data_IF_121723826352
#
_entry.id   IF_121723826352
#
_cell.length_a   1.000
_cell.length_b   1.000
_cell.length_c   1.000
_cell.angle_alpha   90.00
_cell.angle_beta   90.00
_cell.angle_gamma   90.00
#
_symmetry.space_group_name_H-M   'P 1'
#
loop_
_entity.id
_entity.type
_entity.pdbx_description
1 polymer ?
#
# COMPACT_ATOMS: atom_id res chain seq x y z
N UNK A 1 -34.12 -2.15 -42.41
CA UNK A 1 -32.68 -2.16 -42.07
C UNK A 1 -32.29 -0.74 -41.60
N UNK A 2 -31.41 -0.70 -40.43
CA UNK A 2 -31.32 -0.37 -39.23
C UNK A 2 -30.36 -0.12 -38.53
N UNK A 3 -29.00 0.53 -39.08
CA UNK A 3 -27.32 0.37 -38.64
C UNK A 3 -27.87 0.23 -36.81
N UNK A 4 -27.53 -0.89 -36.23
CA UNK A 4 -26.53 -0.88 -35.09
C UNK A 4 -25.27 -0.76 -35.41
N UNK A 5 -24.28 0.37 -34.72
CA UNK A 5 -23.30 0.09 -34.96
C UNK A 5 -22.75 1.46 -34.06
N UNK A 6 -22.59 2.24 -32.94
CA UNK A 6 -21.79 2.57 -32.43
C UNK A 6 -21.63 1.96 -30.85
N UNK A 7 -20.75 1.61 -31.17
CA UNK A 7 -19.30 0.48 -30.21
C UNK A 7 -18.64 2.54 -29.81
N UNK A 8 -19.80 2.57 -28.02
CA UNK A 8 -19.16 3.70 -27.88
C UNK A 8 -17.77 3.43 -27.30
N UNK A 9 -16.74 4.11 -27.84
CA UNK A 9 -15.08 4.18 -27.27
C UNK A 9 -15.36 4.26 -26.12
N UNK A 10 -14.53 3.48 -24.90
CA UNK A 10 -14.60 3.98 -23.50
C UNK A 10 -14.16 5.25 -22.93
N UNK A 11 -13.84 6.56 -23.10
CA UNK A 11 -12.97 7.62 -23.28
C UNK A 11 -12.96 7.18 -21.70
N UNK A 12 -11.06 7.67 -21.60
CA UNK A 12 -10.58 7.47 -20.38
C UNK A 12 -11.11 8.91 -19.46
N UNK A 13 -11.53 8.40 -18.31
CA UNK A 13 -12.24 9.77 -17.11
C UNK A 13 -10.93 9.61 -16.32
N UNK A 14 -11.07 11.02 -16.21
CA UNK A 14 -9.63 11.89 -15.13
C UNK A 14 -9.93 11.59 -13.34
N UNK A 15 -9.13 10.83 -13.37
CA UNK A 15 -9.31 10.47 -11.39
C UNK A 15 -8.42 11.30 -10.66
N UNK A 16 -8.25 12.63 -11.00
CA UNK A 16 -7.04 13.70 -10.47
C UNK A 16 -5.50 13.25 -10.85
N UNK A 17 -5.13 14.33 -10.30
CA UNK A 17 -4.01 14.72 -10.43
C UNK A 17 -3.31 14.07 -11.91
N UNK A 18 -3.60 14.14 -13.28
CA UNK A 18 -3.52 13.75 -14.24
C UNK A 18 -3.10 12.77 -14.60
N UNK A 19 -4.15 12.05 -13.68
CA UNK A 19 -4.08 10.40 -13.77
C UNK A 19 -5.58 10.03 -14.53
N UNK A 20 -5.80 9.34 -15.40
CA UNK A 20 -6.75 8.74 -16.13
C UNK A 20 -7.29 7.11 -16.27
N UNK A 21 -8.02 7.03 -15.97
CA UNK A 21 -8.32 5.40 -15.64
C UNK A 21 -10.18 5.09 -16.29
N UNK A 22 -9.74 3.83 -16.66
CA UNK A 22 -11.25 3.25 -16.94
C UNK A 22 -12.21 3.00 -16.10
N UNK A 23 -13.06 2.29 -15.98
CA UNK A 23 -13.74 1.46 -14.71
C UNK A 23 -13.25 0.02 -14.79
N UNK A 24 -13.46 -0.13 -13.71
CA UNK A 24 -12.75 -1.39 -12.72
C UNK A 24 -11.18 -1.59 -13.67
N UNK A 25 -10.65 -0.92 -14.39
CA UNK A 25 -9.09 -1.09 -14.47
C UNK A 25 -8.26 -0.27 -14.23
N UNK A 26 -8.15 0.36 -12.85
CA UNK A 26 -7.67 0.96 -12.06
C UNK A 26 -5.76 0.75 -12.20
N UNK A 27 -4.80 1.30 -12.93
CA UNK A 27 -3.69 0.29 -12.68
C UNK A 27 -2.15 1.77 -12.42
N UNK A 28 -1.69 0.89 -11.61
CA UNK A 28 -0.17 1.76 -11.30
C UNK A 28 1.07 2.14 -12.55
N UNK A 29 1.02 1.77 -13.43
CA UNK A 29 1.71 2.23 -14.70
C UNK A 29 1.69 3.16 -15.53
N UNK A 30 1.82 3.52 -16.49
CA UNK A 30 2.29 4.09 -17.46
C UNK A 30 2.41 5.79 -16.64
N UNK A 31 1.40 6.81 -17.01
CA UNK A 31 1.90 8.07 -16.00
C UNK A 31 1.56 7.89 -14.40
N UNK A 32 1.37 6.99 -13.69
CA UNK A 32 1.12 7.07 -12.25
C UNK A 32 2.28 7.53 -11.62
N UNK A 33 3.63 6.28 -12.02
CA UNK A 33 5.05 6.45 -10.98
C UNK A 33 5.32 8.14 -10.84
N UNK A 34 4.99 8.92 -11.75
CA UNK A 34 5.33 10.42 -11.66
C UNK A 34 4.51 11.17 -10.99
N UNK A 35 3.65 11.21 -10.50
CA UNK A 35 2.33 11.51 -9.61
C UNK A 35 1.83 10.91 -8.58
N UNK A 36 2.40 9.51 -8.68
CA UNK A 36 1.88 9.02 -7.43
C UNK A 36 2.12 9.40 -5.75
N UNK A 37 3.14 9.89 -5.65
CA UNK A 37 3.63 10.54 -4.29
C UNK A 37 2.83 11.74 -4.37
N UNK A 38 2.72 12.68 -4.79
CA UNK A 38 1.23 13.99 -4.98
C UNK A 38 -0.09 13.10 -4.53
N UNK A 39 -0.90 12.16 -5.71
CA UNK A 39 -1.93 11.47 -5.49
C UNK A 39 -2.04 11.03 -4.56
N UNK A 40 -1.37 9.49 -3.94
CA UNK A 40 -1.41 9.35 -2.49
C UNK A 40 -1.48 10.14 -1.13
N UNK A 41 -0.72 10.85 -1.46
CA UNK A 41 -0.47 11.79 -0.26
C UNK A 41 -2.05 12.98 -0.06
N UNK A 42 -2.77 12.89 -1.15
CA UNK A 42 -4.43 13.65 -1.19
C UNK A 42 -5.11 12.90 -1.21
N UNK A 43 -4.70 11.57 -1.55
CA UNK A 43 -5.99 10.43 -1.71
C UNK A 43 -6.32 9.14 -0.50
N UNK A 44 -5.26 9.68 0.33
CA UNK A 44 -5.34 8.70 1.59
C UNK A 44 -4.68 10.08 2.91
N UNK A 45 -5.64 9.99 3.86
CA UNK A 45 -5.77 10.44 4.82
C UNK A 45 -4.59 10.31 6.18
N UNK A 46 -3.42 11.33 6.33
CA UNK A 46 -2.65 11.46 6.99
C UNK A 46 -1.20 10.14 6.68
N UNK A 47 -1.34 10.41 5.20
CA UNK A 47 -0.08 9.37 4.79
C UNK A 47 0.72 9.35 5.14
N UNK A 48 1.20 10.86 5.19
CA UNK A 48 3.02 10.56 6.17
C UNK A 48 2.93 10.47 7.40
N UNK A 49 1.78 11.22 8.57
CA UNK A 49 1.68 10.45 9.83
C UNK A 49 1.97 8.31 9.98
N UNK A 50 1.20 7.86 8.73
CA UNK A 50 1.66 7.06 8.66
C UNK A 50 2.99 5.91 8.58
N UNK A 51 4.01 6.75 7.81
CA UNK A 51 5.31 7.22 7.25
C UNK A 51 6.39 7.60 9.15
N UNK A 52 5.27 7.99 10.14
CA UNK A 52 6.35 8.49 11.13
C UNK A 52 6.18 7.38 11.70
N UNK A 53 5.15 7.37 12.18
CA UNK A 53 4.75 5.70 13.17
C UNK A 53 5.48 4.85 12.75
N UNK A 54 5.89 4.29 11.45
CA UNK A 54 6.25 2.95 10.93
C UNK A 54 8.00 3.33 11.02
N UNK A 55 8.31 4.73 10.81
CA UNK A 55 10.02 4.98 11.20
C UNK A 55 10.03 4.73 12.81
N UNK A 56 8.87 5.45 13.80
CA UNK A 56 9.29 5.59 15.10
C UNK A 56 9.60 3.94 15.22
N UNK A 57 8.15 3.35 14.92
CA UNK A 57 8.52 1.66 15.38
C UNK A 57 9.58 0.83 14.84
N UNK A 58 10.55 0.78 13.97
CA UNK A 58 11.97 0.79 13.28
C UNK A 58 12.70 0.53 14.07
N UNK A 59 13.01 1.81 15.11
CA UNK A 59 13.82 1.68 15.99
C UNK A 59 13.65 1.09 16.67
N UNK A 60 13.15 -0.19 16.92
CA UNK A 60 13.13 -0.68 18.15
C UNK A 60 13.38 -2.24 17.42
N UNK A 61 13.38 -2.54 16.00
CA UNK A 61 13.68 -3.41 15.50
C UNK A 61 14.93 -3.84 14.77
N UNK A 62 15.38 -2.85 13.84
CA UNK A 62 15.84 -2.54 12.83
C UNK A 62 17.65 -2.11 13.92
N UNK A 63 18.28 -2.95 13.52
CA UNK A 63 19.88 -3.55 13.84
C UNK A 63 20.80 -3.26 12.81
N UNK A 64 22.21 -3.24 12.61
CA UNK A 64 23.19 -3.34 11.85
C UNK A 64 22.94 -4.31 10.82
N UNK A 65 22.77 -5.49 10.84
CA UNK A 65 22.40 -6.79 10.29
C UNK A 65 20.99 -7.34 10.14
N UNK A 66 20.59 -6.08 10.05
CA UNK A 66 18.47 -6.72 10.02
C UNK A 66 18.26 -6.59 8.43
N UNK A 67 17.38 -7.45 8.38
CA UNK A 67 17.01 -7.45 6.37
C UNK A 67 15.48 -7.10 7.04
N UNK A 68 15.31 -6.27 5.83
CA UNK A 68 13.88 -4.77 6.22
C UNK A 68 13.41 -4.77 4.83
N UNK A 69 11.76 -5.65 4.63
CA UNK A 69 11.20 -5.37 3.41
C UNK A 69 10.36 -4.60 3.38
N UNK A 70 10.15 -4.23 2.29
CA UNK A 70 8.51 -2.88 1.71
C UNK A 70 7.72 -3.32 0.73
N UNK A 71 6.47 -4.54 1.13
CA UNK A 71 6.21 -5.53 0.07
C UNK A 71 4.81 -4.28 -0.26
N UNK A 72 5.02 -3.98 -1.99
CA UNK A 72 4.46 -2.84 -2.46
C UNK A 72 4.93 -1.29 -2.43
N UNK A 73 6.63 -1.26 -2.73
CA UNK A 73 7.30 -0.22 -2.59
C UNK A 73 6.71 0.97 -3.07
N UNK A 74 6.05 0.96 -4.20
CA UNK A 74 5.82 1.95 -5.50
C UNK A 74 6.87 2.68 -5.76
N UNK A 75 7.19 3.77 -5.60
CA UNK A 75 8.14 4.57 -5.45
C UNK A 75 9.15 4.69 -4.94
N UNK A 76 9.36 3.73 -3.60
CA UNK A 76 10.51 3.78 -2.43
C UNK A 76 10.44 4.81 -1.36
N UNK A 77 9.08 5.76 -1.46
CA UNK A 77 9.66 6.72 -0.40
C UNK A 77 10.03 6.40 1.09
N UNK A 78 9.30 5.18 1.72
CA UNK A 78 8.95 4.98 2.60
C UNK A 78 10.46 3.92 2.90
N UNK A 79 10.48 3.10 1.76
CA UNK A 79 11.96 2.08 1.84
C UNK A 79 13.18 2.87 2.31
N UNK A 80 13.19 4.33 1.18
CA UNK A 80 14.25 5.42 1.30
C UNK A 80 14.24 6.10 2.70
N UNK A 81 13.33 6.36 3.27
CA UNK A 81 13.26 7.18 4.56
C UNK A 81 13.58 6.33 6.03
N UNK A 82 13.30 4.93 5.70
CA UNK A 82 13.92 4.02 6.47
C UNK A 82 14.92 3.77 6.66
N UNK A 83 15.59 3.76 5.36
CA UNK A 83 16.84 3.24 5.28
C UNK A 83 17.75 4.56 5.42
N UNK A 84 17.74 5.69 5.57
CA UNK A 84 17.93 7.13 6.15
C UNK A 84 17.95 7.28 7.76
N UNK A 85 17.09 6.44 8.14
CA UNK A 85 17.22 6.48 8.96
C UNK A 85 18.14 5.56 10.02
N UNK A 86 18.15 4.55 9.47
CA UNK A 86 19.03 3.60 9.71
C UNK A 86 20.33 3.10 9.19
N UNK A 87 21.50 4.49 8.68
CA UNK A 87 22.34 4.85 8.15
C UNK A 87 23.70 3.24 8.07
N UNK A 88 23.02 2.38 9.25
CA UNK A 88 24.06 1.68 9.85
C UNK A 88 24.75 0.28 9.05
N UNK A 89 23.71 0.04 8.49
CA UNK A 89 23.90 -1.55 7.41
C UNK A 89 23.11 -2.27 7.88
N UNK A 90 22.01 -1.87 7.73
CA UNK A 90 20.47 -2.99 7.70
C UNK A 90 20.32 -2.79 5.74
N UNK A 91 20.04 -4.43 5.74
CA UNK A 91 19.56 -4.08 4.15
C UNK A 91 18.11 -3.80 3.94
N UNK A 92 17.49 -3.12 3.14
CA UNK A 92 16.47 -2.54 2.83
C UNK A 92 16.44 -2.86 1.29
N UNK A 93 14.76 -3.50 1.37
CA UNK A 93 14.32 -4.26 0.09
C UNK A 93 13.21 -3.91 -0.27
N UNK A 94 12.49 -2.95 -1.07
CA UNK A 94 11.64 -2.77 -1.54
C UNK A 94 11.19 -4.06 -2.94
N UNK A 95 9.64 -4.00 -2.95
CA UNK A 95 9.23 -4.98 -3.80
C UNK A 95 7.91 -4.72 -4.41
N UNK A 96 7.58 -4.24 -5.82
CA UNK A 96 6.50 -3.88 -5.92
C UNK A 96 6.54 -4.85 -7.66
N UNK A 97 5.24 -4.84 -7.66
CA UNK A 97 5.04 -6.13 -8.93
C UNK A 97 4.88 -5.22 -10.33
N UNK A 98 5.10 -3.74 -10.08
CA UNK A 98 4.81 -2.31 -11.67
C UNK A 98 6.23 -2.29 -11.48
N UNK A 99 6.77 -2.56 -12.80
CA UNK A 99 8.25 -2.49 -13.21
C UNK A 99 8.60 -0.63 -12.93
N UNK A 100 7.43 -0.09 -13.67
CA UNK A 100 7.29 1.27 -13.97
C UNK A 100 7.47 2.34 -12.08
N UNK A 101 7.09 1.40 -11.30
CA UNK A 101 7.24 2.15 -9.83
C UNK A 101 8.92 1.59 -9.52
N UNK A 102 9.08 0.77 -10.02
CA UNK A 102 10.36 0.26 -9.48
C UNK A 102 11.73 1.16 -10.29
N UNK A 103 11.67 1.23 -11.21
CA UNK A 103 12.07 2.34 -11.87
C UNK A 103 12.16 3.59 -12.00
N UNK A 104 10.86 4.49 -11.32
CA UNK A 104 10.56 5.33 -10.59
C UNK A 104 11.42 5.39 -9.15
N UNK A 105 11.46 4.78 -7.90
CA UNK A 105 11.95 4.11 -7.31
C UNK A 105 13.64 4.28 -7.18
N UNK A 106 14.30 3.70 -8.69
CA UNK A 106 15.57 3.43 -8.56
C UNK A 106 16.25 4.97 -8.95
N UNK A 107 15.75 5.58 -9.68
CA UNK A 107 15.58 7.25 -10.50
C UNK A 107 16.25 7.74 -9.06
N UNK A 108 14.86 7.93 -8.34
CA UNK A 108 14.83 8.79 -7.26
C UNK A 108 15.98 8.37 -5.66
N UNK A 109 16.81 6.72 -6.17
CA UNK A 109 17.30 6.74 -5.24
C UNK A 109 18.68 6.96 -5.68
N UNK A 110 18.94 6.53 -7.03
CA UNK A 110 20.45 7.59 -7.58
C UNK A 110 20.71 8.83 -7.53
N UNK A 111 19.27 9.74 -6.83
CA UNK A 111 19.57 11.08 -6.29
C UNK A 111 20.26 11.43 -5.29
N UNK A 112 20.04 10.27 -4.10
CA UNK A 112 20.20 10.04 -2.60
C UNK A 112 21.95 9.52 -2.61
N UNK A 113 22.89 10.06 -2.76
CA UNK A 113 24.07 9.71 -2.68
C UNK A 113 24.37 8.60 -1.34
N UNK A 114 23.58 8.45 -0.58
CA UNK A 114 24.19 7.66 1.03
C UNK A 114 23.63 6.62 0.87
N UNK A 115 22.68 5.98 -0.05
CA UNK A 115 21.33 4.71 0.44
C UNK A 115 21.82 3.42 -0.17
N UNK A 116 23.59 3.00 -0.06
CA UNK A 116 24.24 1.72 -0.70
C UNK A 116 23.47 0.16 -0.06
N UNK A 117 22.13 0.43 0.83
CA UNK A 117 22.10 -0.43 1.54
C UNK A 117 20.80 -0.74 1.09
N UNK A 118 19.83 -0.23 0.11
CA UNK A 118 18.24 -0.36 -0.72
C UNK A 118 18.95 -0.77 -2.30
N UNK A 119 17.81 -1.51 -1.94
CA UNK A 119 17.39 -2.38 -3.75
C UNK A 119 15.57 -2.52 -3.18
N UNK A 120 15.85 -1.91 -5.00
CA UNK A 120 14.08 -2.01 -5.33
C UNK A 120 14.01 -2.90 -6.29
N UNK A 121 13.27 -4.29 -6.50
CA UNK A 121 13.06 -5.42 -7.39
C UNK A 121 11.63 -5.00 -7.93
N UNK A 122 11.68 -5.32 -8.73
CA UNK A 122 10.46 -5.63 -9.76
C UNK A 122 9.82 -7.16 -9.61
N UNK A 123 8.95 -7.60 -8.78
CA UNK A 123 8.65 -9.16 -8.45
C UNK A 123 7.43 -9.26 -7.86
N UNK A 124 6.51 -10.50 -7.90
CA UNK A 124 5.56 -10.59 -7.30
C UNK A 124 5.65 -10.89 -5.86
N UNK A 125 5.18 -10.46 -4.70
CA UNK A 125 5.23 -10.14 -2.92
C UNK A 125 4.73 -11.91 -2.66
N UNK A 126 3.85 -12.09 -3.50
CA UNK A 126 3.51 -13.74 -2.95
C UNK A 126 4.18 -14.85 -3.58
N UNK A 127 5.09 -14.69 -4.38
CA UNK A 127 6.06 -15.80 -4.67
C UNK A 127 7.47 -15.40 -4.32
N UNK A 128 7.58 -14.24 -4.13
CA UNK A 128 9.32 -13.66 -3.57
C UNK A 128 9.75 -15.17 -2.62
N UNK A 129 11.08 -15.28 -2.67
CA UNK A 129 11.96 -15.79 -2.07
C UNK A 129 12.69 -15.14 -0.88
N UNK A 130 12.03 -14.96 0.15
CA UNK A 130 11.97 -13.90 1.26
C UNK A 130 13.15 -14.73 2.34
N UNK A 131 14.30 -13.73 2.38
CA UNK A 131 15.07 -14.31 3.39
C UNK A 131 14.43 -13.67 4.81
N UNK A 132 15.06 -14.80 6.09
CA UNK A 132 14.89 -14.52 7.53
C UNK A 132 14.92 -12.69 7.86
N UNK A 133 13.91 -12.32 8.03
CA UNK A 133 13.86 -10.60 8.23
C UNK A 133 13.12 -10.45 9.84
N UNK A 134 13.67 -9.20 9.77
CA UNK A 134 13.22 -8.38 11.31
C UNK A 134 12.56 -7.27 10.81
N UNK A 135 11.97 -6.57 10.32
CA UNK A 135 11.25 -5.97 10.11
C UNK A 135 10.20 -6.11 8.66
N UNK A 136 8.70 -6.06 8.64
CA UNK A 136 8.56 -6.12 7.13
C UNK A 136 7.24 -5.26 7.34
N UNK A 137 6.83 -4.07 6.26
CA UNK A 137 6.10 -3.21 5.92
C UNK A 137 5.19 -3.62 4.74
N UNK A 138 3.91 -3.51 4.65
CA UNK A 138 2.39 -3.57 3.98
C UNK A 138 2.21 -2.17 4.02
N UNK A 139 2.24 -1.30 3.05
CA UNK A 139 2.00 0.20 2.96
C UNK A 139 0.54 -0.05 2.33
N UNK A 140 -0.89 -0.11 2.84
CA UNK A 140 -1.92 -0.02 1.97
C UNK A 140 -1.53 -0.75 0.49
N UNK A 141 -1.22 -2.06 0.38
CA UNK A 141 -0.79 -2.44 -0.60
C UNK A 141 -1.54 -3.86 -0.76
N UNK A 142 -1.89 -5.21 0.53
CA UNK A 142 -2.07 -6.02 0.43
C UNK A 142 -3.83 -6.02 0.00
N UNK A 143 -4.28 -4.79 -0.06
CA UNK A 143 -5.79 -4.48 -0.48
C UNK A 143 -6.14 -4.40 -1.98
N UNK A 144 -5.19 -4.96 -2.46
CA UNK A 144 -5.11 -4.74 -4.49
C UNK A 144 -4.23 -6.32 -4.50
N UNK A 145 -4.25 -7.14 -3.55
CA UNK A 145 -4.23 -8.78 -3.62
C UNK A 145 -5.43 -9.07 -3.64
N UNK A 146 -5.44 -10.17 -5.00
CA UNK A 146 -7.11 -10.97 -4.63
C UNK A 146 -7.54 -11.42 -3.34
N UNK A 147 -8.66 -11.49 -2.70
CA UNK A 147 -8.79 -11.81 -1.33
C UNK A 147 -8.25 -13.47 -1.30
N UNK A 148 -8.44 -14.44 -2.55
CA UNK A 148 -8.24 -15.66 -2.42
C UNK A 148 -7.01 -15.62 -2.14
N UNK A 149 -5.88 -15.09 -1.89
CA UNK A 149 -4.29 -15.41 -1.78
C UNK A 149 -3.65 -14.91 -0.75
N UNK A 150 -4.46 -13.73 0.05
CA UNK A 150 -4.20 -12.93 1.05
C UNK A 150 -3.44 -13.95 2.30
N UNK A 151 -4.25 -15.11 2.66
CA UNK A 151 -3.94 -15.98 3.52
C UNK A 151 -2.93 -16.52 3.61
N UNK A 152 -2.67 -16.95 2.04
CA UNK A 152 -0.85 -17.26 1.57
C UNK A 152 0.27 -15.93 1.96
N UNK A 153 -0.24 -15.14 1.46
CA UNK A 153 0.48 -14.05 1.97
C UNK A 153 1.14 -13.53 3.41
N UNK A 154 0.00 -13.44 4.20
CA UNK A 154 0.47 -13.46 5.43
C UNK A 154 0.79 -14.21 6.52
N UNK A 155 0.98 -15.74 5.78
CA UNK A 155 1.34 -16.99 6.46
C UNK A 155 2.86 -17.08 5.65
N UNK A 156 3.11 -16.30 4.87
CA UNK A 156 4.59 -16.58 4.24
C UNK A 156 5.32 -15.22 4.95
N UNK A 157 4.81 -14.01 5.03
CA UNK A 157 5.07 -12.82 6.03
C UNK A 157 5.94 -13.50 7.32
N UNK A 158 4.58 -14.34 7.98
CA UNK A 158 4.99 -14.65 9.81
C UNK A 158 5.90 -15.86 9.35
N UNK A 159 6.41 -16.50 8.24
CA UNK A 159 7.16 -17.45 8.58
C UNK A 159 8.59 -17.02 7.94
N UNK A 160 8.78 -15.56 7.39
CA UNK A 160 10.27 -14.84 7.04
C UNK A 160 10.45 -14.11 7.94
N UNK A 161 9.51 -14.00 9.14
CA UNK A 161 10.64 -13.17 10.03
C UNK A 161 10.96 -14.10 11.08
N UNK A 162 12.41 -12.97 11.74
CA UNK A 162 12.84 -13.48 12.55
C UNK A 162 11.70 -13.90 14.00
N UNK A 163 12.18 -14.47 15.23
CA UNK A 163 11.37 -14.68 16.03
C UNK A 163 11.62 -12.91 16.90
N UNK A 164 10.82 -12.24 17.42
CA UNK A 164 10.90 -11.17 18.03
C UNK A 164 10.74 -10.15 16.53
N UNK A 165 10.91 -10.38 15.32
CA UNK A 165 10.42 -9.39 14.38
C UNK A 165 8.96 -9.02 14.23
N UNK A 166 8.75 -7.92 13.71
CA UNK A 166 7.68 -7.11 13.40
C UNK A 166 7.13 -7.06 11.97
N UNK A 167 5.44 -7.09 11.80
CA UNK A 167 5.11 -6.79 10.61
C UNK A 167 4.28 -5.51 11.17
N UNK A 168 4.14 -4.81 10.17
CA UNK A 168 3.29 -3.47 10.35
C UNK A 168 2.92 -3.50 8.64
N UNK A 169 0.94 -3.11 9.22
CA UNK A 169 0.44 -3.19 7.89
C UNK A 169 -0.64 -1.98 7.77
N UNK A 170 -0.90 -1.52 7.32
CA UNK A 170 -1.47 0.04 6.51
C UNK A 170 -2.62 -0.73 5.62
N UNK A 171 -4.02 -0.61 5.76
CA UNK A 171 -4.79 -1.19 4.53
C UNK A 171 -6.13 0.01 5.17
N UNK A 172 -6.88 0.41 3.74
CA UNK A 172 -8.18 0.92 4.49
C UNK A 172 -8.79 -0.46 4.52
N UNK A 173 -10.32 -0.25 5.33
CA UNK A 173 -10.75 -1.37 6.21
C UNK A 173 -12.37 -0.97 5.20
N UNK A 174 -13.49 -1.55 5.23
CA UNK A 174 -14.55 -1.48 5.21
C UNK A 174 -15.32 -1.13 6.99
N UNK A 175 -16.61 -0.89 6.76
CA UNK A 175 -17.45 -0.95 8.33
C UNK A 175 -17.72 -2.18 8.27
N UNK A 176 -18.11 -2.52 9.68
CA UNK A 176 -18.53 -3.58 10.10
C UNK A 176 -19.66 -4.46 9.65
N UNK A 177 -20.71 -3.67 9.42
CA UNK A 177 -21.78 -3.48 8.51
C UNK A 177 -22.35 -1.99 7.21
N UNK A 178 -23.30 -2.43 6.99
CA UNK A 178 -23.74 -1.43 5.75
C UNK A 178 -23.86 -0.18 6.67
N UNK A 179 -24.15 0.08 7.55
CA UNK A 179 -24.87 1.16 8.38
C UNK A 179 -23.28 2.56 8.36
N UNK A 180 -22.61 1.50 9.27
CA UNK A 180 -21.14 2.17 9.76
C UNK A 180 -20.58 2.41 8.09
N UNK A 181 -20.89 1.44 6.86
CA UNK A 181 -20.29 1.62 5.51
C UNK A 181 -20.26 2.54 4.83
N UNK A 182 -22.01 2.83 4.87
CA UNK A 182 -22.62 4.30 4.46
C UNK A 182 -22.39 5.32 4.60
N UNK A 183 -22.04 5.78 5.83
CA UNK A 183 -21.69 6.77 7.33
C UNK A 183 -19.89 6.80 6.67
N UNK A 184 -19.05 5.93 6.82
CA UNK A 184 -17.41 6.06 6.41
C UNK A 184 -17.40 5.98 4.79
N UNK A 185 -18.32 5.92 3.92
CA UNK A 185 -18.01 6.32 2.68
C UNK A 185 -18.32 7.84 2.53
N UNK A 186 -19.25 8.35 3.39
CA UNK A 186 -19.62 9.37 3.14
C UNK A 186 -18.58 10.40 3.44
N UNK A 187 -18.52 10.04 4.92
CA UNK A 187 -16.90 11.16 5.31
C UNK A 187 -15.82 11.14 4.18
N UNK A 188 -15.75 10.28 3.54
CA UNK A 188 -14.31 9.83 2.59
C UNK A 188 -14.65 10.62 1.45
N UNK A 189 -15.78 10.61 0.97
CA UNK A 189 -16.15 11.66 0.14
C UNK A 189 -15.98 13.07 0.74
N UNK A 190 -16.76 13.65 1.65
CA UNK A 190 -16.40 15.27 1.89
C UNK A 190 -14.77 14.99 2.43
N UNK A 191 -13.54 14.35 2.61
CA UNK A 191 -12.60 14.30 2.86
C UNK A 191 -11.67 14.79 1.41
N UNK A 192 -12.61 13.88 0.54
CA UNK A 192 -11.54 14.27 -0.85
C UNK A 192 -12.08 15.51 -1.38
N UNK A 193 -13.40 16.19 -1.11
CA UNK A 193 -14.05 17.10 -1.93
C UNK A 193 -12.79 18.22 -0.90
N UNK A 194 -12.65 18.23 0.44
CA UNK A 194 -11.41 18.75 0.88
C UNK A 194 -10.39 18.94 0.57
N UNK A 195 -9.80 17.86 0.33
CA UNK A 195 -8.68 17.58 -0.91
C UNK A 195 -8.27 18.53 -2.06
N UNK A 196 -9.42 18.90 -2.65
CA UNK A 196 -9.89 19.42 -3.82
C UNK A 196 -9.87 19.22 -5.27
N UNK A 197 -10.32 17.08 -4.58
CA UNK A 197 -11.15 16.59 -5.85
C UNK A 197 -12.16 17.14 -6.44
N UNK A 198 -12.60 16.89 -7.48
CA UNK A 198 -14.07 17.05 -8.26
C UNK A 198 -15.03 16.29 -8.29
N UNK A 199 -16.46 16.23 -7.79
CA UNK A 199 -17.07 15.65 -8.36
C UNK A 199 -16.88 14.44 -8.73
N UNK A 200 -16.87 14.89 -10.18
CA UNK A 200 -16.68 13.65 -11.33
C UNK A 200 -15.33 12.94 -10.70
N UNK A 201 -14.09 13.53 -10.46
CA UNK A 201 -13.04 12.72 -10.57
C UNK A 201 -13.12 11.69 -9.50
N UNK A 202 -13.99 12.32 -7.87
CA UNK A 202 -13.95 10.64 -7.34
C UNK A 202 -15.07 9.87 -7.85
N UNK A 203 -16.39 9.81 -8.29
CA UNK A 203 -16.83 8.79 -8.82
C UNK A 203 -16.02 8.70 -9.93
N UNK A 204 -15.20 8.90 -10.67
CA UNK A 204 -14.36 8.16 -12.12
C UNK A 204 -13.05 7.23 -10.96
N UNK A 205 -12.75 7.82 -10.00
CA UNK A 205 -11.98 7.14 -9.20
C UNK A 205 -12.66 6.13 -8.61
N UNK A 206 -13.70 5.94 -8.15
CA UNK A 206 -14.16 4.97 -7.54
C UNK A 206 -15.09 3.63 -8.26
N UNK A 207 -15.22 3.87 -9.46
CA UNK A 207 -15.39 3.14 -10.57
C UNK A 207 -14.25 2.62 -11.10
N UNK A 208 -13.13 3.11 -11.11
CA UNK A 208 -12.13 2.90 -11.94
C UNK A 208 -11.20 1.59 -10.30
N UNK A 209 -11.64 1.62 -9.53
CA UNK A 209 -11.37 0.71 -8.10
C UNK A 209 -12.27 -0.67 -8.15
N UNK A 210 -13.71 -0.38 -8.19
CA UNK A 210 -14.23 -1.70 -8.55
C UNK A 210 -13.20 -3.29 -8.70
N UNK A 211 -13.25 -3.81 -7.97
CA UNK A 211 -13.18 -5.01 -8.35
C UNK A 211 -11.34 -4.93 -8.69
N UNK A 212 -10.36 -4.53 -8.04
CA UNK A 212 -9.09 -3.84 -8.53
C UNK A 212 -8.48 -3.89 -6.51
N UNK A 213 -9.41 -2.94 -5.92
CA UNK A 213 -9.29 -2.52 -4.53
C UNK A 213 -10.24 -2.90 -3.59
N UNK A 214 -10.37 -4.50 -2.89
CA UNK A 214 -11.30 -4.72 -2.33
C UNK A 214 -10.42 -5.05 -0.81
N UNK A 215 -10.94 -3.50 0.07
CA UNK A 215 -10.64 -3.67 1.44
C UNK A 215 -11.51 -4.47 2.64
N UNK A 216 -10.73 -5.21 3.28
CA UNK A 216 -11.49 -6.30 4.15
C UNK A 216 -12.31 -5.27 5.27
N UNK A 217 -12.51 -5.74 6.53
CA UNK A 217 -13.06 -5.46 7.73
C UNK A 217 -12.03 -5.17 8.49
N UNK A 218 -11.70 -4.58 9.57
CA UNK A 218 -11.00 -4.53 10.66
C UNK A 218 -10.66 -5.87 11.16
N UNK A 219 -11.81 -6.64 11.78
CA UNK A 219 -11.98 -7.92 12.24
C UNK A 219 -11.28 -8.73 11.22
N UNK A 220 -11.83 -8.71 10.03
CA UNK A 220 -11.51 -9.59 8.88
C UNK A 220 -9.43 -9.61 8.56
N UNK A 221 -9.04 -8.15 8.60
CA UNK A 221 -7.40 -8.39 8.88
C UNK A 221 -6.96 -9.02 10.03
N UNK A 222 -7.76 -8.56 11.09
CA UNK A 222 -7.34 -9.85 12.51
C UNK A 222 -7.22 -11.03 12.51
N UNK A 223 -8.37 -11.28 12.08
CA UNK A 223 -8.37 -12.96 11.42
C UNK A 223 -7.70 -13.40 10.70
N UNK A 224 -7.11 -12.70 9.49
CA UNK A 224 -5.90 -13.13 8.80
C UNK A 224 -4.77 -13.51 9.47
N UNK A 225 -4.03 -11.93 10.74
CA UNK A 225 -2.67 -11.80 10.80
C UNK A 225 -2.62 -13.20 11.91
N UNK A 226 -3.76 -13.43 12.88
CA UNK A 226 -3.99 -14.28 13.70
C UNK A 226 -4.06 -16.07 13.52
N UNK A 227 -4.04 -16.07 11.86
CA UNK A 227 -4.32 -17.33 11.28
C UNK A 227 -3.28 -17.61 10.85
N UNK A 228 -2.13 -16.25 10.44
CA UNK A 228 -0.68 -16.59 9.71
C UNK A 228 0.35 -17.00 11.20
N UNK A 229 -0.41 -16.97 12.15
CA UNK A 229 0.71 -17.22 13.77
C UNK A 229 0.74 -15.88 14.58
N UNK A 230 0.68 -14.67 13.86
CA UNK A 230 0.59 -13.76 15.21
C UNK A 230 -0.27 -13.77 16.38
N UNK A 231 0.10 -13.45 17.29
CA UNK A 231 -0.53 -13.24 18.96
C UNK A 231 -0.68 -11.91 19.37
N UNK A 232 0.31 -11.12 19.22
CA UNK A 232 0.37 -10.33 19.29
C UNK A 232 0.21 -9.04 18.09
N UNK A 233 -0.95 -8.64 18.07
CA UNK A 233 -1.50 -7.68 16.87
C UNK A 233 -2.22 -6.43 17.90
N UNK A 234 -1.26 -5.10 17.40
CA UNK A 234 -2.31 -3.83 18.14
C UNK A 234 -2.62 -3.27 16.80
N UNK A 235 -3.76 -2.71 17.20
CA UNK A 235 -4.00 -1.43 16.02
C UNK A 235 -3.39 0.05 16.70
N UNK A 236 -2.30 1.07 15.75
CA UNK A 236 -1.73 1.63 15.96
C UNK A 236 -1.72 3.17 15.34
N UNK A 237 -3.13 3.24 14.41
CA UNK A 237 -3.70 3.81 13.63
C UNK A 237 -5.08 3.12 12.86
N UNK A 238 -5.81 4.53 13.15
CA UNK A 238 -7.33 4.86 12.44
C UNK A 238 -7.59 6.34 12.13
N UNK A 239 -7.73 6.30 11.08
CA UNK A 239 -8.56 7.59 10.69
C UNK A 239 -9.54 7.44 9.52
N UNK A 240 -11.10 7.36 9.93
CA UNK A 240 -11.93 7.34 8.95
C UNK A 240 -11.58 5.68 8.47
N UNK A 241 -11.72 5.27 7.68
CA UNK A 241 -11.40 4.13 6.72
C UNK A 241 -10.01 3.34 6.92
N UNK A 242 -9.37 4.17 7.26
CA UNK A 242 -7.65 3.47 7.01
C UNK A 242 -7.43 3.03 8.78
N UNK A 243 -6.81 2.29 8.42
CA UNK A 243 -6.14 1.41 9.68
C UNK A 243 -4.76 1.04 9.54
N UNK A 244 -3.76 1.40 10.54
CA UNK A 244 -2.36 0.10 10.95
C UNK A 244 -2.46 0.02 11.92
N UNK A 245 -2.00 -2.11 11.64
CA UNK A 245 -1.76 -2.73 12.39
C UNK A 245 -0.10 -2.95 12.67
N UNK A 246 -0.07 -3.43 13.80
CA UNK A 246 1.09 -3.64 14.17
C UNK A 246 1.11 -5.34 15.08
N UNK A 247 2.03 -5.76 14.10
CA UNK A 247 2.39 -7.64 14.85
C UNK A 247 3.88 -7.79 15.31
N UNK A 248 3.72 -8.91 16.23
CA UNK A 248 4.92 -9.08 16.54
C UNK A 248 5.05 -10.43 16.66
N UNK A 249 6.12 -11.38 16.07
CA UNK A 249 6.36 -12.72 15.91
C UNK A 249 7.02 -13.04 17.23
#
# INVERSE_FOLDING_TARGET
>A
MTSMDSVTESSLDSVGDGIDSLNAAWSFGGNTPKNFDSHVSKSVPKYHDGHDIILSLSDFFINKNSVVYELGSSTGALTRKMAKRHPQGAKFIGIDIEEAMTQQANILLAEQAANKNVTFLTDDILNFPYEKSDFIVAYYTVQFIPPRVRQQLFDRIYQSLNWGGAFVLFEKVRGPDARFQDIISSLYVDYKVEQGYAAHEILAKSRSLKGVLEPFSTLGNQDMLNRAGFVDVMTIFKHICFEGFFCIK
#
